data_IF_930993347265
#
_entry.id   IF_930993347265
#
_cell.length_a   1.000
_cell.length_b   1.000
_cell.length_c   1.000
_cell.angle_alpha   90.00
_cell.angle_beta   90.00
_cell.angle_gamma   90.00
#
_symmetry.space_group_name_H-M   'P 1'
#
loop_
_entity.id
_entity.type
_entity.pdbx_description
1 polymer ?
#
# COMPACT_ATOMS: atom_id res chain seq x y z
N UNK A 1 13.36 9.00 2.89
CA UNK A 1 11.83 9.15 3.38
C UNK A 1 11.29 9.93 1.87
N UNK A 2 9.90 8.96 1.55
CA UNK A 2 8.90 9.73 0.68
C UNK A 2 8.34 10.47 1.24
N UNK A 3 8.24 11.99 0.65
CA UNK A 3 7.54 12.97 1.34
C UNK A 3 5.78 12.82 1.20
N UNK A 4 5.38 13.37 2.35
CA UNK A 4 3.56 13.42 2.31
C UNK A 4 3.12 13.72 1.29
N UNK A 5 3.44 14.95 0.48
CA UNK A 5 3.51 15.42 -0.54
C UNK A 5 3.13 14.35 -1.98
N UNK A 6 4.38 13.53 -1.80
CA UNK A 6 4.89 12.39 -2.50
C UNK A 6 3.89 11.27 -3.04
N UNK A 7 3.81 11.06 -1.23
CA UNK A 7 2.31 9.59 -1.16
C UNK A 7 1.22 10.48 -1.77
N UNK A 8 0.86 11.25 -1.30
CA UNK A 8 -0.77 11.87 -1.97
C UNK A 8 -0.76 12.25 -3.28
N UNK A 9 0.52 12.88 -3.77
CA UNK A 9 0.33 13.07 -5.65
C UNK A 9 0.71 11.15 -6.17
N UNK A 10 1.40 10.53 -5.79
CA UNK A 10 1.24 8.98 -6.39
C UNK A 10 -0.15 8.16 -6.37
N UNK A 11 -0.83 8.90 -5.25
CA UNK A 11 -2.37 8.05 -4.58
C UNK A 11 -3.70 8.86 -5.70
N UNK A 12 -3.07 10.19 -6.22
CA UNK A 12 -3.85 10.85 -7.29
C UNK A 12 -3.53 11.04 -8.51
N UNK A 13 -2.07 10.64 -8.99
CA UNK A 13 -1.86 9.53 -10.16
C UNK A 13 -2.27 8.42 -10.57
N UNK A 14 -2.68 7.45 -9.49
CA UNK A 14 -3.50 6.55 -10.12
C UNK A 14 -5.32 6.60 -10.48
N UNK A 15 -5.69 7.92 -10.05
CA UNK A 15 -7.10 8.46 -10.16
C UNK A 15 -7.21 8.42 -11.65
N UNK A 16 -7.97 8.68 -12.44
CA UNK A 16 -8.66 8.89 -13.81
C UNK A 16 -8.89 10.30 -13.49
N UNK A 17 -9.35 10.90 -14.56
CA UNK A 17 -9.59 12.29 -14.64
C UNK A 17 -11.06 12.88 -13.93
N UNK A 18 -12.15 11.44 -14.50
CA UNK A 18 -13.29 11.32 -14.23
C UNK A 18 -12.95 11.30 -12.42
N UNK A 19 -12.67 11.05 -12.15
CA UNK A 19 -12.21 10.89 -10.40
C UNK A 19 -11.74 11.58 -9.83
N UNK A 20 -10.41 11.95 -10.09
CA UNK A 20 -9.53 13.36 -10.10
C UNK A 20 -10.83 14.42 -9.82
N UNK A 21 -12.03 15.13 -10.90
CA UNK A 21 -12.58 15.91 -10.64
C UNK A 21 -13.83 15.60 -9.95
N UNK A 22 -14.09 14.27 -9.57
CA UNK A 22 -14.98 14.02 -7.96
C UNK A 22 -14.16 14.30 -6.85
N UNK A 23 -13.14 13.78 -6.83
CA UNK A 23 -12.15 14.26 -5.62
C UNK A 23 -12.21 15.56 -4.89
N UNK A 24 -11.68 16.38 -6.41
CA UNK A 24 -11.55 18.13 -6.06
C UNK A 24 -13.59 18.63 -5.61
N UNK A 25 -14.02 17.61 -6.09
CA UNK A 25 -15.45 18.35 -5.94
C UNK A 25 -15.94 17.65 -3.97
N UNK A 26 -15.57 16.51 -3.71
CA UNK A 26 -15.74 16.49 -2.32
C UNK A 26 -14.48 17.21 -1.19
N UNK A 27 -13.47 17.09 -1.76
CA UNK A 27 -12.23 18.19 -0.97
C UNK A 27 -12.69 19.59 -0.72
N UNK A 28 -13.81 19.91 -1.56
CA UNK A 28 -14.39 21.37 -1.75
C UNK A 28 -15.55 21.74 -1.05
N UNK A 29 -16.43 20.51 -1.41
CA UNK A 29 -17.83 20.22 -0.40
C UNK A 29 -17.29 20.10 0.85
N UNK A 30 -16.44 19.09 1.74
CA UNK A 30 -16.28 18.54 2.67
C UNK A 30 -15.36 19.41 3.81
N UNK A 31 -15.05 20.69 3.37
CA UNK A 31 -14.14 21.64 3.53
C UNK A 31 -14.11 22.87 2.82
N UNK A 32 -14.75 23.90 3.86
CA UNK A 32 -14.57 25.07 3.90
C UNK A 32 -13.23 25.73 3.80
N UNK A 33 -12.48 25.58 4.15
CA UNK A 33 -11.06 26.24 4.12
C UNK A 33 -10.71 26.27 2.77
N UNK A 34 -10.72 25.68 1.76
CA UNK A 34 -10.85 25.45 0.35
C UNK A 34 -11.22 25.98 -0.59
N UNK A 35 -10.87 27.26 -1.04
CA UNK A 35 -11.57 28.05 -1.89
C UNK A 35 -12.07 27.59 -3.29
N UNK A 36 -13.09 27.61 -3.59
CA UNK A 36 -13.83 27.15 -4.65
C UNK A 36 -12.99 27.14 -5.61
N UNK A 37 -12.79 28.59 -6.45
CA UNK A 37 -11.94 29.10 -7.32
C UNK A 37 -10.54 28.29 -7.67
N UNK A 38 -9.97 27.58 -6.80
CA UNK A 38 -8.71 27.77 -6.32
C UNK A 38 -8.47 25.82 -6.88
N UNK A 39 -10.08 25.07 -6.71
CA UNK A 39 -10.18 23.35 -6.96
C UNK A 39 -10.48 23.55 -8.41
N UNK A 40 -11.51 24.54 -9.07
CA UNK A 40 -11.78 24.14 -10.64
C UNK A 40 -11.04 24.28 -11.70
N UNK A 41 -9.74 24.39 -11.44
CA UNK A 41 -8.88 23.83 -12.56
C UNK A 41 -7.08 23.40 -11.91
N UNK A 42 -7.16 22.70 -10.75
CA UNK A 42 -6.17 22.68 -9.59
C UNK A 42 -5.66 21.16 -10.52
N UNK A 43 -4.13 21.29 -10.91
CA UNK A 43 -3.40 20.20 -11.29
C UNK A 43 -3.52 19.02 -10.07
N UNK A 44 -3.19 17.90 -10.19
CA UNK A 44 -3.08 16.90 -9.15
C UNK A 44 -2.21 17.47 -7.97
N UNK A 45 -0.77 18.38 -8.38
CA UNK A 45 0.03 18.73 -7.57
C UNK A 45 -0.67 20.01 -7.08
N UNK A 46 -1.27 21.04 -7.19
CA UNK A 46 -2.43 21.95 -6.93
C UNK A 46 -2.57 21.60 -5.56
N UNK A 47 -3.28 20.26 -6.43
CA UNK A 47 -4.10 19.96 -4.91
C UNK A 47 -4.18 19.19 -4.12
N UNK A 48 -2.43 18.63 -3.81
CA UNK A 48 -1.65 17.92 -2.95
C UNK A 48 -1.19 19.22 -1.84
N UNK A 49 -0.54 20.31 -2.73
CA UNK A 49 -0.42 21.49 -2.06
C UNK A 49 -0.80 22.10 -1.27
N UNK A 50 -2.49 21.99 -1.61
CA UNK A 50 -3.59 23.20 -1.43
C UNK A 50 -4.10 22.31 -0.08
N UNK A 51 -3.62 21.29 0.13
CA UNK A 51 -4.12 20.19 1.20
C UNK A 51 -3.24 19.97 2.30
N UNK A 52 -2.01 20.35 1.73
CA UNK A 52 -0.58 19.83 2.94
C UNK A 52 -1.11 21.58 3.84
N UNK A 53 -0.91 22.56 2.80
CA UNK A 53 -1.10 23.78 3.17
C UNK A 53 -2.11 23.72 4.32
N UNK A 54 -3.68 23.61 4.24
CA UNK A 54 -4.30 24.03 4.87
C UNK A 54 -4.88 23.33 6.33
N UNK A 55 -4.23 22.06 6.25
CA UNK A 55 -4.92 21.13 6.93
C UNK A 55 -3.34 20.44 7.54
N UNK A 56 -1.85 20.63 7.02
CA UNK A 56 -1.09 20.01 6.95
C UNK A 56 -0.93 18.49 6.94
N UNK A 57 1.09 18.21 6.79
CA UNK A 57 0.54 16.38 6.38
C UNK A 57 -0.08 15.90 6.50
N UNK A 58 0.10 15.50 8.22
CA UNK A 58 -0.73 14.12 8.52
C UNK A 58 -2.19 14.19 8.63
N UNK A 59 -2.85 15.27 8.53
CA UNK A 59 -4.73 15.57 8.81
C UNK A 59 -4.56 15.32 6.78
N UNK A 60 -4.03 15.86 5.73
CA UNK A 60 -4.25 16.16 4.58
C UNK A 60 -3.98 14.25 4.24
N UNK A 61 -3.48 13.27 4.69
CA UNK A 61 -3.85 11.87 4.26
C UNK A 61 -4.71 11.34 4.94
N UNK A 62 -5.28 11.54 6.09
CA UNK A 62 -6.60 11.14 6.16
C UNK A 62 -7.38 11.58 5.56
N UNK A 63 -7.70 12.89 5.24
CA UNK A 63 -8.96 14.00 4.24
C UNK A 63 -8.79 13.09 3.43
N UNK A 64 -7.06 12.56 2.40
CA UNK A 64 -7.47 11.54 1.43
C UNK A 64 -8.12 10.61 1.13
N UNK A 65 -7.81 9.43 2.28
CA UNK A 65 -8.27 8.38 2.61
C UNK A 65 -9.90 8.41 2.75
N UNK A 66 -10.48 9.22 3.30
CA UNK A 66 -11.62 9.20 3.32
C UNK A 66 -12.36 9.79 2.45
N UNK A 67 -12.00 10.44 1.43
CA UNK A 67 -12.58 10.84 0.03
C UNK A 67 -12.48 9.60 -0.60
N UNK A 68 -11.10 9.08 -1.03
CA UNK A 68 -11.30 7.73 -1.75
C UNK A 68 -11.89 6.99 -1.33
N UNK A 69 -11.99 6.53 -0.29
CA UNK A 69 -13.29 5.70 0.49
C UNK A 69 -15.25 6.14 -0.29
N UNK A 70 -15.47 7.51 -0.03
CA UNK A 70 -16.76 8.30 -0.38
C UNK A 70 -16.93 7.92 -1.50
N UNK A 71 -15.22 7.77 -3.23
CA UNK A 71 -15.88 7.60 -4.16
C UNK A 71 -15.91 6.03 -4.79
N UNK A 72 -15.69 5.04 -3.49
CA UNK A 72 -15.34 3.82 -4.05
C UNK A 72 -13.71 3.43 -3.95
N UNK A 73 -12.83 4.10 -4.04
CA UNK A 73 -11.34 4.25 -4.83
C UNK A 73 -10.48 3.44 -3.30
N UNK A 74 -11.26 2.30 -2.72
CA UNK A 74 -11.25 1.65 -1.64
C UNK A 74 -9.67 0.77 -1.74
N UNK A 75 -9.15 0.23 -2.59
CA UNK A 75 -8.12 0.00 -3.18
C UNK A 75 -6.92 1.15 -2.62
N UNK A 76 -6.91 2.24 -3.24
CA UNK A 76 -6.30 3.58 -2.99
C UNK A 76 -6.30 3.58 -1.58
N UNK A 77 -7.72 3.97 -0.76
CA UNK A 77 -7.08 4.28 -0.07
C UNK A 77 -6.43 3.25 0.92
N UNK A 78 -6.52 1.88 1.16
CA UNK A 78 -6.10 1.20 1.89
C UNK A 78 -4.29 0.96 1.84
N UNK A 79 -4.06 1.22 0.21
CA UNK A 79 -2.89 1.47 -0.10
C UNK A 79 -1.97 2.46 0.58
N UNK A 80 -2.61 3.47 0.63
CA UNK A 80 -2.71 5.08 1.73
C UNK A 80 -2.13 4.97 2.93
N UNK A 81 -3.32 4.28 3.37
CA UNK A 81 -2.99 3.80 4.89
C UNK A 81 -1.83 3.28 5.46
N UNK A 82 -1.87 2.30 4.47
CA UNK A 82 -0.70 1.26 4.94
C UNK A 82 0.60 2.02 5.19
N UNK A 83 0.89 2.85 3.86
CA UNK A 83 1.91 3.45 3.87
C UNK A 83 2.73 4.63 5.21
N UNK A 84 1.03 5.15 5.73
CA UNK A 84 1.47 5.99 7.09
C UNK A 84 1.75 4.72 8.08
N UNK A 85 0.84 3.91 8.26
CA UNK A 85 1.33 2.70 9.40
C UNK A 85 2.64 2.35 8.92
N UNK A 86 2.97 1.78 8.07
CA UNK A 86 4.47 1.16 7.93
C UNK A 86 5.73 2.05 8.30
N UNK A 87 5.40 3.66 8.23
CA UNK A 87 6.21 4.42 9.29
C UNK A 87 6.33 4.32 10.22
N UNK A 88 5.81 3.49 11.07
CA UNK A 88 6.07 3.42 12.52
C UNK A 88 6.29 1.54 12.64
N UNK A 89 6.28 1.12 11.80
CA UNK A 89 6.66 -0.50 11.81
C UNK A 89 7.68 -0.71 10.63
N UNK A 90 8.96 -0.98 11.06
CA UNK A 90 9.83 -1.31 9.67
C UNK A 90 9.22 -3.14 9.59
N UNK A 91 10.06 -3.10 8.38
CA UNK A 91 10.02 -4.85 7.37
C UNK A 91 8.80 -5.28 6.74
N UNK A 92 8.71 -4.97 5.48
CA UNK A 92 8.15 -6.51 4.96
C UNK A 92 6.70 -6.68 4.86
N UNK A 93 6.25 -6.18 3.21
CA UNK A 93 5.54 -7.39 2.16
C UNK A 93 5.37 -6.86 0.79
N UNK A 94 6.45 -6.66 -0.06
CA UNK A 94 5.64 -6.87 -1.34
C UNK A 94 5.87 -8.18 -1.39
N UNK A 95 4.79 -8.63 -2.25
CA UNK A 95 4.61 -9.95 -2.52
C UNK A 95 3.19 -9.91 -3.45
N UNK A 96 3.32 -9.39 -4.63
CA UNK A 96 2.59 -9.77 -5.55
C UNK A 96 2.69 -10.83 -6.18
N UNK A 97 1.08 -11.63 -6.37
CA UNK A 97 0.83 -12.81 -6.98
C UNK A 97 1.81 -14.11 -7.38
N UNK A 98 0.92 -15.45 -6.84
CA UNK A 98 1.11 -16.38 -7.55
C UNK A 98 1.94 -17.62 -7.14
N UNK A 99 1.20 -18.45 -6.36
CA UNK A 99 1.07 -19.69 -6.95
C UNK A 99 2.12 -20.88 -5.90
N UNK A 100 1.11 -22.32 -5.54
CA UNK A 100 2.01 -23.61 -5.26
C UNK A 100 1.35 -24.50 -5.52
N UNK A 101 2.21 -24.76 -6.86
CA UNK A 101 2.09 -26.35 -7.04
C UNK A 101 3.27 -26.80 -6.37
N UNK A 102 2.47 -27.71 -5.40
CA UNK A 102 3.14 -29.21 -4.75
C UNK A 102 2.44 -30.00 -5.19
N UNK A 103 3.46 -31.28 -6.29
CA UNK A 103 3.20 -32.37 -6.19
C UNK A 103 4.51 -32.56 -5.40
N UNK A 104 4.53 -33.35 -4.62
CA UNK A 104 5.62 -34.39 -4.15
C UNK A 104 5.08 -35.25 -3.16
N UNK A 105 4.78 -36.32 -3.73
CA UNK A 105 6.25 -37.67 -4.08
C UNK A 105 6.22 -38.60 -2.95
N UNK A 106 5.19 -39.59 -3.57
CA UNK A 106 5.47 -40.90 -2.63
C UNK A 106 6.76 -41.00 -2.51
N UNK A 107 7.37 -41.25 -1.65
CA UNK A 107 8.22 -43.11 -1.03
C UNK A 107 8.21 -43.60 -0.30
N UNK A 108 7.72 -44.91 -0.69
CA UNK A 108 7.50 -46.14 0.26
C UNK A 108 8.07 -46.57 1.79
N UNK A 109 7.69 -47.66 1.85
CA UNK A 109 7.37 -48.01 3.48
C UNK A 109 9.14 -48.78 3.70
N UNK A 110 9.39 -49.70 4.46
CA UNK A 110 10.09 -50.15 4.77
C UNK A 110 11.19 -51.17 4.91
N UNK A 111 11.74 -51.18 6.49
CA UNK A 111 12.43 -52.77 6.77
C UNK A 111 13.56 -53.00 6.83
N UNK A 112 14.37 -52.57 8.25
CA UNK A 112 15.53 -53.31 8.96
C UNK A 112 15.62 -54.56 8.43
N UNK A 113 16.71 -54.89 8.58
CA UNK A 113 17.90 -56.25 8.90
C UNK A 113 18.81 -56.15 8.64
N UNK A 114 19.94 -56.72 10.08
CA UNK A 114 21.58 -56.83 10.22
C UNK A 114 22.67 -56.82 9.16
N UNK A 115 23.42 -56.76 9.31
CA UNK A 115 24.55 -57.76 9.73
C UNK A 115 25.91 -57.10 10.22
N UNK A 116 26.64 -57.65 11.01
CA UNK A 116 28.07 -58.10 11.81
C UNK A 116 28.87 -56.81 11.32
N UNK A 117 29.44 -56.07 12.67
CA UNK A 117 31.10 -56.66 12.76
C UNK A 117 31.95 -56.57 11.90
N UNK A 118 33.63 -56.58 12.30
CA UNK A 118 34.37 -55.88 13.52
C UNK A 118 35.23 -54.74 13.26
N UNK A 119 35.97 -53.95 14.25
CA UNK A 119 37.13 -53.16 14.64
C UNK A 119 38.10 -53.56 13.92
N UNK A 120 38.80 -52.98 13.86
CA UNK A 120 39.72 -53.01 13.62
C UNK A 120 40.97 -51.28 14.23
N UNK A 121 41.53 -51.56 15.38
CA UNK A 121 42.20 -50.58 15.88
C UNK A 121 44.20 -50.24 15.18
N UNK A 122 44.57 -48.90 15.10
CA UNK A 122 45.66 -48.71 14.68
C UNK A 122 46.22 -47.91 13.91
N UNK A 123 46.83 -46.12 14.02
CA UNK A 123 48.43 -46.72 14.38
C UNK A 123 48.48 -45.50 15.56
#
# INVERSE_FOLDING_TARGET
>A
MASVKDLLKKSLDELEEAELKKFRWHLRNDNENISKSDMENADRLKTVDKMVECFGPEEAVKITVEILRKMNQNNLAEQLENKLKQGKSDCSKAETSSNPRVETGILESRTQLSAMNPHIEGR
#
